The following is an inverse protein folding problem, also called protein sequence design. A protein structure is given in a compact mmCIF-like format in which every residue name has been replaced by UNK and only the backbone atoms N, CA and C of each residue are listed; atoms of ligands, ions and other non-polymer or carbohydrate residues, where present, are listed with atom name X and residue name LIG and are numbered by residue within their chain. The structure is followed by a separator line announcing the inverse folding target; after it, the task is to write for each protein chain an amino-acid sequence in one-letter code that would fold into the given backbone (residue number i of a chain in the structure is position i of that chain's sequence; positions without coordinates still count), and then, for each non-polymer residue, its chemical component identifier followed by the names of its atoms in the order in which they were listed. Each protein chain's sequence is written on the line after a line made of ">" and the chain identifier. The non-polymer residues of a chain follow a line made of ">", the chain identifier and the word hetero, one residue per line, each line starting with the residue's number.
data_IF_569272002562
#
_entry.id   IF_569272002562
#
_cell.length_a   1.000
_cell.length_b   1.000
_cell.length_c   1.000
_cell.angle_alpha   90.00
_cell.angle_beta   90.00
_cell.angle_gamma   90.00
#
_symmetry.space_group_name_H-M   'P 1'
#
loop_
_entity.id
_entity.type
_entity.pdbx_description
1 polymer ?
#
# COMPACT_ATOMS: atom_id res chain seq x y z
N UNK A 1 19.37 -23.57 12.31
CA UNK A 1 18.70 -22.50 11.55
C UNK A 1 20.08 -22.60 10.60
N UNK A 2 19.62 -22.80 9.20
CA UNK A 2 20.92 -22.03 8.36
C UNK A 2 21.54 -20.85 8.67
N UNK A 3 22.83 -20.33 8.32
CA UNK A 3 23.29 -19.33 8.25
C UNK A 3 22.82 -18.48 7.20
N UNK A 4 22.75 -18.92 6.11
CA UNK A 4 22.22 -18.12 4.79
C UNK A 4 20.77 -17.42 5.00
N UNK A 5 20.14 -18.18 5.91
CA UNK A 5 18.29 -17.34 5.79
C UNK A 5 18.66 -16.68 7.06
N UNK A 6 19.33 -16.08 7.96
CA UNK A 6 19.73 -15.22 8.93
C UNK A 6 20.08 -13.92 8.00
N UNK A 7 21.02 -14.63 7.18
CA UNK A 7 21.80 -13.04 6.21
C UNK A 7 20.32 -12.65 5.28
N UNK A 8 19.82 -13.19 4.94
CA UNK A 8 18.35 -12.43 4.00
C UNK A 8 17.79 -11.98 5.00
N UNK A 9 17.39 -12.35 5.92
CA UNK A 9 16.28 -11.95 7.07
C UNK A 9 17.48 -9.99 7.35
N UNK A 10 18.55 -10.43 7.76
CA UNK A 10 19.06 -8.97 8.51
C UNK A 10 19.09 -7.73 7.11
N UNK A 11 19.68 -8.98 5.91
CA UNK A 11 19.47 -7.80 4.74
C UNK A 11 18.12 -7.20 4.94
N UNK A 12 16.92 -7.89 4.39
CA UNK A 12 16.33 -7.09 4.81
C UNK A 12 15.90 -5.79 5.95
N UNK A 13 16.36 -6.45 6.86
CA UNK A 13 15.49 -5.39 7.87
C UNK A 13 16.70 -4.37 8.02
N UNK A 14 18.00 -4.45 7.29
CA UNK A 14 19.21 -3.06 7.22
C UNK A 14 18.28 -2.45 5.82
N UNK A 15 17.69 -2.63 5.06
CA UNK A 15 17.23 -2.19 3.76
C UNK A 15 15.79 -1.12 4.67
N UNK A 16 14.91 -1.72 5.10
CA UNK A 16 14.16 -1.26 5.79
C UNK A 16 14.79 -0.01 6.74
N UNK A 17 15.63 -0.55 7.62
CA UNK A 17 15.99 0.76 8.73
C UNK A 17 16.68 1.97 7.76
N UNK A 18 17.13 1.56 6.66
CA UNK A 18 18.05 2.55 5.71
C UNK A 18 17.18 3.62 5.10
N UNK A 19 15.69 3.09 4.30
CA UNK A 19 14.94 3.44 3.75
C UNK A 19 13.92 4.24 5.17
N UNK A 20 13.71 3.78 6.23
CA UNK A 20 13.01 5.12 7.37
C UNK A 20 13.97 6.05 7.68
N UNK A 21 15.34 5.97 8.20
CA UNK A 21 15.99 6.57 8.47
C UNK A 21 16.39 7.54 7.25
N UNK A 22 16.66 7.17 6.41
CA UNK A 22 16.90 7.92 4.85
C UNK A 22 15.84 9.07 4.74
N UNK A 23 14.16 8.18 4.79
CA UNK A 23 12.95 9.35 4.84
C UNK A 23 12.94 10.37 6.15
N UNK A 24 13.50 9.95 6.57
CA UNK A 24 13.59 10.96 8.31
C UNK A 24 14.60 11.99 7.74
N UNK A 25 15.61 11.31 7.48
CA UNK A 25 16.87 12.23 6.93
C UNK A 25 16.91 13.41 6.17
N UNK A 26 16.17 12.91 4.83
CA UNK A 26 15.29 13.90 3.76
C UNK A 26 14.32 15.26 4.33
N UNK A 27 13.01 14.38 5.06
CA UNK A 27 12.19 15.25 5.88
C UNK A 27 13.51 16.16 6.75
N UNK A 28 13.97 15.81 7.07
CA UNK A 28 14.26 16.94 8.36
C UNK A 28 15.50 18.19 7.67
N UNK A 29 16.17 17.36 6.44
CA UNK A 29 16.83 18.25 6.15
C UNK A 29 16.03 19.39 4.73
N UNK A 30 15.26 18.70 4.34
CA UNK A 30 14.24 19.13 3.41
C UNK A 30 13.43 20.39 4.15
N UNK A 31 12.94 19.90 4.75
CA UNK A 31 11.92 20.99 5.80
C UNK A 31 12.35 21.61 6.79
N UNK A 32 13.40 21.62 7.62
CA UNK A 32 14.56 22.54 8.28
C UNK A 32 15.14 23.54 7.57
N UNK A 33 15.99 23.43 6.16
CA UNK A 33 16.95 24.08 5.41
C UNK A 33 16.08 24.03 4.30
N UNK A 34 15.41 23.95 3.40
CA UNK A 34 15.17 24.19 2.48
C UNK A 34 13.49 25.02 2.37
N UNK A 35 12.72 23.88 2.81
CA UNK A 35 11.24 24.84 2.85
C UNK A 35 11.38 26.43 3.89
N UNK A 36 11.70 25.69 4.88
CA UNK A 36 12.06 27.08 5.82
C UNK A 36 12.86 28.62 5.77
N UNK A 37 13.55 28.12 4.51
CA UNK A 37 14.72 29.10 4.11
C UNK A 37 14.20 29.57 2.80
N UNK A 38 13.63 28.87 1.55
CA UNK A 38 13.48 28.90 0.19
C UNK A 38 12.33 29.93 0.31
N UNK A 39 11.10 29.66 0.90
CA UNK A 39 9.71 29.61 1.01
C UNK A 39 9.50 30.79 2.00
N UNK A 40 8.89 32.24 1.53
CA UNK A 40 8.58 33.26 2.72
C UNK A 40 6.97 32.94 3.35
N UNK A 41 6.15 32.87 2.07
CA UNK A 41 4.87 32.47 2.74
C UNK A 41 4.55 31.24 3.21
N UNK A 42 3.25 31.72 3.90
CA UNK A 42 2.63 30.34 4.79
C UNK A 42 2.09 29.41 3.89
N UNK A 43 1.31 29.51 2.66
CA UNK A 43 0.75 28.27 1.92
C UNK A 43 1.94 27.99 1.20
N UNK A 44 3.09 28.53 0.56
CA UNK A 44 4.63 27.46 -0.26
C UNK A 44 4.93 26.64 1.07
N UNK A 45 5.37 27.09 2.33
CA UNK A 45 5.84 26.30 3.40
C UNK A 45 4.92 25.33 3.95
N UNK A 46 3.51 25.03 3.44
CA UNK A 46 2.76 24.16 3.87
C UNK A 46 3.00 23.47 2.81
N UNK A 47 2.60 23.61 1.06
CA UNK A 47 2.72 23.10 0.09
C UNK A 47 4.40 22.53 0.22
N UNK A 48 5.45 22.55 0.60
CA UNK A 48 6.42 22.15 0.61
C UNK A 48 6.84 20.95 1.80
N UNK A 49 6.37 21.41 2.72
CA UNK A 49 6.27 20.37 3.70
C UNK A 49 5.37 19.46 3.41
N UNK A 50 4.39 19.41 2.59
CA UNK A 50 3.58 18.21 2.10
C UNK A 50 4.36 17.35 1.51
N UNK A 51 5.32 17.83 0.45
CA UNK A 51 6.07 17.63 -0.83
C UNK A 51 7.16 16.64 -0.44
N UNK A 52 7.68 17.35 0.54
CA UNK A 52 9.16 16.92 0.89
C UNK A 52 9.03 16.18 2.36
N UNK A 53 8.21 16.43 2.79
CA UNK A 53 8.02 15.72 4.16
C UNK A 53 7.05 14.32 4.73
N UNK A 54 5.78 14.75 4.38
CA UNK A 54 4.45 14.09 4.55
C UNK A 54 4.44 12.64 3.40
N UNK A 55 4.86 12.70 2.26
CA UNK A 55 5.08 11.89 1.12
C UNK A 55 6.07 11.04 1.26
N UNK A 56 7.09 11.48 1.27
CA UNK A 56 8.88 10.46 1.33
C UNK A 56 8.29 9.53 2.88
N UNK A 57 7.81 10.49 3.72
CA UNK A 57 7.41 9.22 5.44
C UNK A 57 6.53 8.15 4.43
N UNK A 58 5.22 8.52 4.17
CA UNK A 58 4.46 8.21 3.88
C UNK A 58 5.06 6.91 2.34
N UNK A 59 5.63 6.90 1.93
CA UNK A 59 6.49 6.18 0.56
C UNK A 59 6.98 5.13 1.38
N UNK A 60 8.29 5.38 2.33
CA UNK A 60 9.02 4.75 3.19
C UNK A 60 7.75 3.68 4.38
N UNK A 61 6.99 4.57 4.94
CA UNK A 61 5.86 3.40 5.55
C UNK A 61 5.10 2.19 4.62
N UNK A 62 4.91 2.61 3.33
CA UNK A 62 4.19 1.94 2.32
C UNK A 62 5.27 0.72 1.95
N UNK A 63 6.63 1.02 1.82
CA UNK A 63 7.63 0.53 1.11
C UNK A 63 8.28 -1.01 1.95
N UNK A 64 7.82 -0.85 3.04
CA UNK A 64 8.46 -2.05 3.92
C UNK A 64 7.29 -3.17 3.14
N UNK A 65 6.61 -3.27 3.05
CA UNK A 65 5.48 -4.43 1.70
C UNK A 65 6.52 -4.94 1.07
N UNK A 66 6.74 -4.46 0.19
CA UNK A 66 7.24 -4.57 -1.05
C UNK A 66 9.20 -4.89 -0.68
N UNK A 67 9.67 -4.34 0.09
CA UNK A 67 11.00 -4.38 0.58
C UNK A 67 10.95 -6.08 1.02
N UNK A 68 9.94 -6.50 2.02
CA UNK A 68 9.87 -7.40 2.84
C UNK A 68 9.58 -8.95 1.55
N UNK A 69 8.43 -8.77 0.44
CA UNK A 69 8.64 -9.46 -0.45
C UNK A 69 9.78 -9.48 -1.45
N UNK A 70 10.46 -8.86 -1.60
CA UNK A 70 11.46 -8.84 -2.44
C UNK A 70 12.68 -9.66 -1.47
N UNK A 71 13.15 -10.00 -0.12
CA UNK A 71 13.73 -10.50 0.42
C UNK A 71 13.64 -11.50 0.70
N UNK A 72 12.32 -11.50 1.54
CA UNK A 72 11.83 -12.83 2.43
C UNK A 72 10.96 -13.58 1.29
N UNK A 73 11.33 -14.89 1.12
CA UNK A 73 10.83 -15.99 0.30
C UNK A 73 9.85 -16.43 1.46
N UNK A 74 9.66 -16.28 2.52
CA UNK A 74 8.20 -16.98 3.81
C UNK A 74 7.36 -15.94 3.51
N UNK A 75 7.55 -14.41 3.83
CA UNK A 75 6.59 -13.34 3.30
C UNK A 75 6.23 -13.71 2.07
N UNK A 76 6.96 -14.42 0.70
CA UNK A 76 5.95 -13.97 -0.42
C UNK A 76 5.31 -15.37 -0.50
N UNK A 77 5.61 -16.06 -0.05
CA UNK A 77 4.97 -17.58 0.26
C UNK A 77 3.58 -17.83 0.86
N UNK A 78 3.62 -16.85 2.16
CA UNK A 78 3.01 -16.06 2.79
C UNK A 78 1.71 -15.34 2.10
N UNK A 79 2.28 -14.37 1.44
CA UNK A 79 1.06 -13.49 0.61
C UNK A 79 0.53 -14.18 -0.58
N UNK A 80 1.36 -14.83 -1.21
CA UNK A 80 0.86 -15.85 -2.31
C UNK A 80 -0.49 -16.65 -1.98
N UNK A 81 -0.15 -17.77 -0.48
CA UNK A 81 -1.75 -18.21 0.13
C UNK A 81 -2.51 -17.14 0.63
N UNK A 82 -2.49 -16.11 0.82
CA UNK A 82 -3.33 -15.58 0.90
C UNK A 82 -3.90 -14.69 0.02
N UNK A 83 -3.42 -14.11 -1.01
CA UNK A 83 -3.76 -13.84 -2.47
C UNK A 83 -5.05 -14.56 -3.02
N UNK A 84 -4.59 -16.35 -3.22
CA UNK A 84 -4.94 -17.45 -3.22
C UNK A 84 -6.31 -17.56 -2.85
N UNK A 85 -6.45 -17.53 -1.72
CA UNK A 85 -7.76 -17.38 -0.81
C UNK A 85 -8.62 -16.26 -0.97
N UNK A 86 -8.05 -15.14 -1.32
CA UNK A 86 -8.83 -13.97 -1.10
C UNK A 86 -9.30 -13.33 -2.31
N UNK A 87 -8.62 -14.06 -3.32
CA UNK A 87 -9.32 -13.63 -4.81
C UNK A 87 -10.43 -14.40 -5.77
N UNK A 88 -10.20 -16.02 -5.53
CA UNK A 88 -11.45 -16.52 -5.53
C UNK A 88 -12.56 -15.69 -4.37
N UNK A 89 -12.39 -15.94 -3.66
CA UNK A 89 -13.77 -15.00 -2.42
C UNK A 89 -14.15 -13.99 -2.92
N UNK A 90 -13.64 -12.78 -3.57
CA UNK A 90 -13.83 -11.74 -4.41
C UNK A 90 -14.90 -12.29 -5.79
N UNK A 91 -14.03 -12.95 -5.89
CA UNK A 91 -14.51 -13.28 -7.58
C UNK A 91 -16.26 -13.88 -7.24
N UNK A 92 -16.40 -14.67 -5.83
CA UNK A 92 -17.87 -15.32 -5.48
C UNK A 92 -18.72 -14.76 -5.20
N UNK A 93 -17.79 -13.08 -4.56
CA UNK A 93 -18.63 -12.24 -4.29
C UNK A 93 -19.43 -11.87 -5.48
N UNK A 94 -18.58 -11.21 -6.10
CA UNK A 94 -18.73 -10.21 -7.59
C UNK A 94 -20.14 -11.34 -8.30
N UNK A 95 -19.95 -12.41 -8.71
CA UNK A 95 -20.99 -13.09 -9.13
C UNK A 95 -22.40 -13.29 -8.61
N UNK A 96 -22.17 -13.29 -6.99
CA UNK A 96 -23.20 -13.27 -6.08
C UNK A 96 -24.15 -12.06 -6.26
N UNK A 97 -23.45 -10.95 -6.39
CA UNK A 97 -23.63 -9.60 -6.59
C UNK A 97 -24.56 -9.37 -8.08
N UNK A 98 -23.71 -9.88 -8.94
CA UNK A 98 -24.67 -10.19 -10.75
C UNK A 98 -25.79 -10.70 -10.71
N UNK A 99 -25.52 -12.06 -10.32
CA UNK A 99 -26.92 -12.89 -10.00
C UNK A 99 -28.08 -12.48 -9.42
N UNK A 100 -28.07 -11.58 -8.74
CA UNK A 100 -29.29 -11.01 -7.43
C UNK A 100 -29.68 -9.67 -7.90
N UNK A 101 -28.53 -8.80 -9.33
CA UNK A 101 -29.25 -7.70 -9.68
C UNK A 101 -29.99 -7.98 -11.29
N UNK A 102 -29.46 -9.17 -11.80
CA UNK A 102 -30.21 -10.28 -12.35
C UNK A 102 -31.83 -10.83 -12.77
N UNK A 103 -31.80 -11.32 -11.17
CA UNK A 103 -32.94 -11.74 -10.90
C UNK A 103 -34.46 -10.98 -10.32
N UNK A 104 -33.52 -9.13 -9.66
CA UNK A 104 -35.03 -8.39 -9.63
C UNK A 104 -35.17 -8.35 -10.87
N UNK A 105 -34.57 -7.85 -11.98
CA UNK A 105 -34.81 -7.48 -12.78
C UNK A 105 -36.21 -7.87 -13.59
N UNK A 106 -35.83 -9.74 -13.91
CA UNK A 106 -36.62 -10.14 -14.52
C UNK A 106 -37.99 -10.49 -13.97
N UNK A 107 -38.17 -10.46 -11.94
CA UNK A 107 -39.06 -9.92 -11.22
C UNK A 107 -40.16 -9.21 -12.01
N UNK A 108 -39.59 -7.64 -12.07
CA UNK A 108 -40.21 -6.44 -12.69
C UNK A 108 -40.58 -6.75 -14.10
N UNK A 109 -39.86 -7.01 -14.55
CA UNK A 109 -40.18 -7.31 -16.28
C UNK A 109 -41.58 -8.26 -16.36
N UNK A 110 -41.84 -9.46 -15.43
CA UNK A 110 -42.59 -9.98 -15.30
C UNK A 110 -44.42 -9.65 -14.39
N UNK A 111 -43.85 -8.77 -13.70
CA UNK A 111 -45.21 -7.95 -12.88
C UNK A 111 -45.70 -7.10 -13.92
N UNK A 112 -44.77 -6.70 -14.39
CA UNK A 112 -45.72 -5.66 -15.59
C UNK A 112 -46.29 -6.29 -16.90
N UNK A 113 -46.20 -7.37 -17.40
CA UNK A 113 -46.76 -8.39 -18.10
C UNK A 113 -48.23 -9.07 -17.50
N UNK A 114 -48.43 -8.79 -16.23
CA UNK A 114 -49.94 -9.43 -15.89
C UNK A 114 -50.98 -8.19 -16.35
N UNK A 115 -52.13 -8.35 -17.24
CA UNK A 115 -53.03 -7.85 -17.23
C UNK A 115 -54.04 -7.30 -16.24
#
# INVERSE_FOLDING_TARGET
>A
MDQKYNRRIYKALVAIVLVVLGGYLINVVFGKFIVYRLYETSIEKWYGTQIFCAYPAAIAAASHAPILYSFSTDYRDAFRKEINILVPKLGRRLMRVETFSLRSTVQTVAVMEQP
#
